data_IF_511086776881
#
_entry.id   IF_511086776881
#
_cell.length_a   1.000
_cell.length_b   1.000
_cell.length_c   1.000
_cell.angle_alpha   90.00
_cell.angle_beta   90.00
_cell.angle_gamma   90.00
#
_symmetry.space_group_name_H-M   'P 1'
#
loop_
_entity.id
_entity.type
_entity.pdbx_description
1 polymer ?
#
# COMPACT_ATOMS: atom_id res chain seq x y z
N UNK A 1 -22.32 0.58 1.08
CA UNK A 1 -22.78 1.92 1.29
C UNK A 1 -21.37 3.04 1.50
N UNK A 2 -21.00 3.58 0.28
CA UNK A 2 -20.08 4.72 0.63
C UNK A 2 -20.59 5.66 1.68
N UNK A 3 -19.04 5.71 2.59
CA UNK A 3 -19.66 6.41 3.67
C UNK A 3 -18.68 7.53 3.66
N UNK A 4 -19.28 9.09 3.61
CA UNK A 4 -18.70 10.25 3.66
C UNK A 4 -18.23 10.75 5.26
N UNK A 5 -16.86 11.05 5.42
CA UNK A 5 -16.70 11.29 6.69
C UNK A 5 -16.69 12.83 6.56
N UNK A 6 -16.93 13.52 8.15
CA UNK A 6 -16.52 14.42 8.27
C UNK A 6 -15.35 15.15 8.27
N UNK A 7 -14.94 16.80 8.29
CA UNK A 7 -13.61 17.38 8.70
C UNK A 7 -12.60 16.53 10.16
N UNK A 8 -14.00 16.18 11.19
CA UNK A 8 -13.26 15.81 12.11
C UNK A 8 -12.77 14.31 12.12
N UNK A 9 -13.47 13.31 11.53
CA UNK A 9 -13.64 12.20 11.17
C UNK A 9 -11.79 11.77 10.43
N UNK A 10 -11.94 13.08 9.29
CA UNK A 10 -10.43 13.00 8.38
C UNK A 10 -9.65 13.02 8.91
N UNK A 11 -9.63 13.96 10.22
CA UNK A 11 -8.15 14.11 11.10
C UNK A 11 -8.13 12.81 11.81
N UNK A 12 -9.53 12.34 12.48
CA UNK A 12 -8.64 11.18 13.27
C UNK A 12 -7.82 10.06 12.24
N UNK A 13 -8.42 10.09 10.77
CA UNK A 13 -7.65 9.28 10.18
C UNK A 13 -6.21 9.63 9.78
N UNK A 14 -6.17 11.17 9.36
CA UNK A 14 -4.91 11.72 9.58
C UNK A 14 -3.84 11.17 10.40
N UNK A 15 -4.43 11.01 11.70
CA UNK A 15 -3.57 10.89 13.17
C UNK A 15 -3.15 9.49 12.77
N UNK A 16 -4.06 8.38 12.54
CA UNK A 16 -3.89 6.81 12.55
C UNK A 16 -2.61 6.89 11.03
N UNK A 17 -2.95 7.62 9.92
CA UNK A 17 -2.42 7.63 8.87
C UNK A 17 -0.92 8.24 9.28
N UNK A 18 -0.13 9.29 9.99
CA UNK A 18 1.09 9.58 10.73
C UNK A 18 1.59 8.29 11.46
N UNK A 19 0.77 7.49 11.58
CA UNK A 19 1.29 6.46 12.54
C UNK A 19 1.86 5.32 11.76
N UNK A 20 0.90 5.60 10.48
CA UNK A 20 1.47 4.30 9.04
C UNK A 20 2.86 4.52 8.88
N UNK A 21 2.85 6.17 8.52
CA UNK A 21 3.81 6.68 7.36
C UNK A 21 5.25 6.56 8.50
N UNK A 22 5.11 7.07 10.27
CA UNK A 22 6.13 6.61 10.84
C UNK A 22 6.44 5.04 10.55
N UNK A 23 5.66 4.22 11.02
CA UNK A 23 5.93 2.71 10.68
C UNK A 23 6.68 2.51 9.13
N UNK A 24 6.18 2.75 8.32
CA UNK A 24 6.95 2.49 6.95
C UNK A 24 8.28 3.06 6.79
N UNK A 25 8.57 4.35 7.58
CA UNK A 25 9.83 4.78 7.23
C UNK A 25 11.07 4.09 8.37
N UNK A 26 10.50 3.44 9.44
CA UNK A 26 11.17 2.86 10.38
C UNK A 26 11.35 1.32 9.67
N UNK A 27 10.51 1.24 9.20
CA UNK A 27 10.90 -0.27 8.16
C UNK A 27 11.52 -0.48 7.14
N UNK A 28 11.53 0.56 6.20
CA UNK A 28 12.63 1.15 4.96
C UNK A 28 13.64 1.56 5.24
N UNK A 29 13.57 2.05 6.19
CA UNK A 29 15.17 2.51 7.12
C UNK A 29 16.04 1.41 7.60
N UNK A 30 15.18 0.10 8.24
CA UNK A 30 16.17 -1.17 8.25
C UNK A 30 16.27 -2.07 7.61
N UNK A 31 15.23 -1.80 6.18
CA UNK A 31 15.20 -3.48 5.21
C UNK A 31 16.47 -2.87 4.81
N UNK A 32 17.54 -3.92 5.27
CA UNK A 32 19.02 -4.15 4.81
C UNK A 32 19.42 -5.67 4.65
N UNK A 33 20.28 -5.96 3.47
CA UNK A 33 20.87 -7.73 4.10
C UNK A 33 21.11 -8.17 5.41
N UNK A 34 20.64 -9.26 5.23
CA UNK A 34 20.92 -10.13 6.62
C UNK A 34 19.63 -10.21 7.42
N UNK A 35 18.99 -8.81 7.37
CA UNK A 35 17.75 -8.53 8.73
C UNK A 35 16.68 -10.15 8.14
N UNK A 36 15.72 -9.84 9.21
CA UNK A 36 14.49 -11.50 8.96
C UNK A 36 13.37 -10.51 8.51
N UNK A 37 12.54 -10.68 7.88
CA UNK A 37 11.04 -10.39 7.67
C UNK A 37 10.82 -10.50 9.02
N UNK A 38 10.68 -11.11 10.24
CA UNK A 38 10.18 -11.14 11.54
C UNK A 38 11.51 -10.12 11.93
N UNK A 39 11.89 -9.59 12.22
CA UNK A 39 12.75 -8.65 12.85
C UNK A 39 12.11 -7.29 12.18
N UNK A 40 11.90 -7.26 10.75
CA UNK A 40 11.50 -6.13 10.99
C UNK A 40 9.43 -5.90 11.38
N UNK A 41 9.07 -7.54 10.73
CA UNK A 41 7.81 -6.94 11.55
C UNK A 41 8.01 -7.00 12.87
N UNK A 42 8.53 -6.83 13.83
CA UNK A 42 8.53 -6.37 15.29
C UNK A 42 9.28 -4.78 15.43
N UNK A 43 9.75 -4.70 14.62
CA UNK A 43 10.33 -3.03 14.48
C UNK A 43 8.80 -2.56 13.97
N UNK A 44 7.97 -3.09 13.18
CA UNK A 44 6.84 -2.51 13.11
C UNK A 44 5.54 -2.32 14.42
N UNK A 45 5.48 -3.23 14.89
CA UNK A 45 5.33 -3.83 15.90
C UNK A 45 5.42 -2.86 17.24
N UNK A 46 7.09 -2.80 17.12
CA UNK A 46 7.08 -1.62 18.38
C UNK A 46 6.65 -0.08 17.92
N UNK A 47 7.00 0.40 16.66
CA UNK A 47 6.42 1.67 16.54
C UNK A 47 5.05 2.06 16.36
N UNK A 48 3.70 1.06 15.88
CA UNK A 48 2.28 1.34 16.18
C UNK A 48 2.11 1.15 17.60
N UNK A 49 2.88 0.47 18.55
CA UNK A 49 2.39 0.34 20.02
C UNK A 49 2.76 1.37 20.46
N UNK A 50 4.05 2.11 20.32
CA UNK A 50 4.57 3.67 20.77
C UNK A 50 4.02 4.67 20.71
N UNK A 51 2.62 4.88 19.44
CA UNK A 51 2.32 5.90 19.02
C UNK A 51 0.69 5.20 19.80
N UNK A 52 0.46 4.66 20.67
CA UNK A 52 -1.40 3.59 21.21
C UNK A 52 -1.88 3.41 20.07
N UNK A 53 -1.48 3.05 18.93
CA UNK A 53 -2.01 2.50 17.77
C UNK A 53 -1.91 1.28 17.73
N UNK A 54 -3.30 0.30 17.20
CA UNK A 54 -3.33 -1.08 17.16
C UNK A 54 -2.88 -1.62 15.87
N UNK A 55 -2.21 -2.95 15.51
CA UNK A 55 -2.65 -3.15 14.17
C UNK A 55 -4.04 -3.61 13.04
N UNK A 56 -4.03 -3.25 12.20
CA UNK A 56 -5.27 -3.36 11.34
C UNK A 56 -5.17 -4.76 10.74
N UNK A 57 -3.51 -5.87 10.70
CA UNK A 57 -3.74 -6.96 10.13
C UNK A 57 -3.78 -7.53 11.22
N UNK A 58 -3.05 -7.65 12.47
CA UNK A 58 -2.64 -8.92 13.08
C UNK A 58 -4.60 -9.55 13.98
N UNK A 59 -4.93 -10.63 13.33
CA UNK A 59 -6.15 -11.20 13.48
C UNK A 59 -7.13 -10.69 12.33
N UNK A 60 -6.56 -10.03 11.32
CA UNK A 60 -7.61 -9.92 9.85
C UNK A 60 -7.82 -11.05 9.50
N UNK A 61 -9.48 -11.31 9.61
CA UNK A 61 -9.84 -12.79 8.82
C UNK A 61 -11.32 -12.16 8.04
N UNK A 62 -11.01 -13.07 6.35
CA UNK A 62 -12.29 -12.79 6.05
C UNK A 62 -12.72 -13.99 5.55
N UNK A 63 -13.59 -14.54 5.34
CA UNK A 63 -14.76 -15.47 5.06
C UNK A 63 -13.95 -16.49 4.05
N UNK A 64 -13.10 -15.82 2.79
CA UNK A 64 -12.40 -16.62 2.23
C UNK A 64 -11.15 -17.01 2.45
N UNK A 65 -10.13 -16.30 3.99
CA UNK A 65 -9.28 -16.76 4.64
C UNK A 65 -8.70 -18.06 5.25
N UNK A 66 -8.09 -18.98 5.19
CA UNK A 66 -7.91 -20.18 5.88
C UNK A 66 -8.07 -19.89 7.52
N UNK A 67 -7.05 -18.93 7.77
CA UNK A 67 -6.57 -18.67 9.08
C UNK A 67 -6.94 -17.32 9.48
N UNK A 68 -6.84 -16.43 10.51
CA UNK A 68 -6.54 -15.18 10.88
C UNK A 68 -5.14 -14.65 10.14
N UNK A 69 -4.87 -13.63 9.90
CA UNK A 69 -3.42 -13.11 9.33
C UNK A 69 -2.74 -13.03 10.60
N UNK A 70 -1.59 -13.76 10.71
CA UNK A 70 -0.60 -13.99 11.76
C UNK A 70 0.37 -12.60 12.03
N UNK A 71 0.45 -11.68 11.17
CA UNK A 71 1.71 -10.51 11.22
C UNK A 71 0.86 -9.28 11.59
N UNK A 72 1.98 -8.78 12.14
CA UNK A 72 1.35 -6.86 12.59
C UNK A 72 1.61 -6.19 11.46
N UNK A 73 1.82 -6.29 10.60
CA UNK A 73 2.56 -5.54 9.39
C UNK A 73 3.12 -6.71 8.07
N UNK A 74 2.63 -6.44 6.84
CA UNK A 74 3.01 -7.29 5.67
C UNK A 74 4.13 -6.60 5.42
N UNK A 75 4.88 -7.91 4.96
CA UNK A 75 6.54 -7.76 4.81
C UNK A 75 6.73 -8.90 3.42
N UNK A 76 6.36 -8.27 1.84
CA UNK A 76 6.72 -9.11 0.52
C UNK A 76 7.48 -8.91 -0.29
N UNK A 77 8.80 -9.95 -0.67
CA UNK A 77 9.58 -10.03 -0.97
C UNK A 77 9.98 -10.33 -2.37
N UNK A 78 10.25 -9.40 -3.54
CA UNK A 78 11.16 -10.00 -4.88
C UNK A 78 8.73 -10.17 -5.23
N UNK A 79 8.91 -11.50 -6.06
CA UNK A 79 8.08 -11.42 -6.96
C UNK A 79 6.48 -11.82 -5.33
N UNK A 80 6.47 -11.64 -4.11
CA UNK A 80 5.33 -11.33 -3.52
C UNK A 80 4.78 -9.93 -3.73
N UNK A 81 3.95 -10.42 -4.37
CA UNK A 81 2.90 -8.59 -4.26
C UNK A 81 2.72 -8.13 -2.98
N UNK A 82 2.00 -8.69 -2.23
CA UNK A 82 1.33 -8.32 -1.07
C UNK A 82 0.80 -9.66 0.28
N UNK A 83 0.55 -9.23 1.52
CA UNK A 83 0.44 -9.73 2.35
C UNK A 83 0.98 -11.21 2.88
N UNK A 84 2.58 -10.97 2.87
CA UNK A 84 3.41 -11.28 2.95
C UNK A 84 3.75 -11.61 4.14
N UNK A 85 3.74 -12.88 4.97
CA UNK A 85 3.94 -12.98 6.13
C UNK A 85 4.92 -13.32 6.79
N UNK A 86 5.36 -11.59 7.52
CA UNK A 86 6.88 -11.71 8.59
C UNK A 86 7.24 -13.35 8.98
N UNK A 87 8.57 -13.60 8.49
CA UNK A 87 9.23 -14.72 9.14
C UNK A 87 10.83 -14.90 9.22
N UNK A 88 11.27 -15.92 8.86
CA UNK A 88 12.44 -16.15 9.14
C UNK A 88 13.96 -16.05 7.56
N UNK A 89 12.79 -15.54 6.74
CA UNK A 89 13.37 -15.44 5.61
C UNK A 89 14.23 -13.94 5.55
N UNK A 90 15.82 -14.14 5.52
CA UNK A 90 16.48 -13.28 5.30
C UNK A 90 16.50 -12.30 4.08
N UNK A 91 16.28 -10.88 4.05
CA UNK A 91 16.82 -9.80 2.96
C UNK A 91 18.28 -10.19 3.01
N UNK A 92 18.35 -10.12 1.06
CA UNK A 92 20.02 -10.13 0.61
C UNK A 92 19.85 -8.64 -0.41
N UNK A 93 21.29 -8.76 -0.41
CA UNK A 93 21.33 -6.99 -1.65
C UNK A 93 20.84 -7.81 -2.58
N UNK A 94 20.18 -6.80 -3.26
CA UNK A 94 19.16 -6.79 -4.78
C UNK A 94 17.81 -7.27 -4.69
N UNK A 95 17.60 -7.84 -2.67
CA UNK A 95 16.18 -7.67 -2.97
C UNK A 95 15.51 -6.66 -3.12
N UNK A 96 13.81 -6.28 -3.39
CA UNK A 96 13.07 -5.46 -2.87
C UNK A 96 12.03 -5.87 -1.83
N UNK A 97 11.50 -4.79 -1.51
CA UNK A 97 10.71 -5.61 -0.28
C UNK A 97 9.86 -4.32 -0.35
N UNK A 98 8.38 -4.79 -0.51
CA UNK A 98 7.11 -3.76 -0.18
C UNK A 98 6.46 -4.33 1.59
N UNK A 99 6.94 -2.96 2.09
CA UNK A 99 6.17 -3.07 3.37
C UNK A 99 4.88 -2.43 3.95
N UNK A 100 3.75 -2.90 4.12
CA UNK A 100 2.15 -3.09 4.29
C UNK A 100 2.10 -2.36 5.47
N UNK A 101 1.33 -1.69 5.65
CA UNK A 101 1.20 -1.10 7.62
C UNK A 101 -0.11 -0.37 7.45
N UNK A 102 -1.45 -1.52 8.23
CA UNK A 102 -2.50 -0.81 8.63
C UNK A 102 -2.75 -0.20 9.93
N UNK A 103 -3.00 0.91 10.63
CA UNK A 103 -3.22 1.29 12.07
C UNK A 103 -4.62 1.63 12.39
N UNK A 104 -5.07 1.20 13.31
CA UNK A 104 -5.95 1.53 14.28
C UNK A 104 -5.72 2.46 15.38
N UNK A 105 -6.16 3.41 15.22
CA UNK A 105 -5.99 4.43 16.01
C UNK A 105 -7.42 5.44 16.27
N UNK A 106 -7.42 5.59 17.88
CA UNK A 106 -9.28 6.90 17.91
C UNK A 106 -10.19 5.80 16.94
N UNK A 107 -10.05 5.04 16.47
CA UNK A 107 -11.81 4.09 16.01
C UNK A 107 -11.77 4.31 14.65
N UNK A 108 -10.48 4.62 13.82
CA UNK A 108 -10.21 5.05 12.10
C UNK A 108 -9.47 4.58 12.01
N UNK A 109 -9.03 4.17 10.91
CA UNK A 109 -7.81 3.11 10.33
C UNK A 109 -6.82 4.16 9.39
N UNK A 110 -5.88 4.08 9.32
CA UNK A 110 -4.92 4.49 8.18
C UNK A 110 -4.29 3.47 7.36
N UNK A 111 -4.10 3.53 6.17
CA UNK A 111 -3.18 2.58 5.67
C UNK A 111 -2.54 2.77 4.57
N UNK A 112 -1.23 2.26 4.42
CA UNK A 112 -0.36 2.46 3.27
C UNK A 112 1.13 1.67 2.75
N UNK A 113 1.27 1.69 1.91
CA UNK A 113 2.58 0.67 1.44
C UNK A 113 3.54 1.47 0.95
N UNK A 114 4.76 0.92 0.93
CA UNK A 114 5.82 1.26 0.09
C UNK A 114 7.06 0.18 -0.19
N UNK A 115 7.81 0.50 -1.28
CA UNK A 115 8.71 -1.07 -2.18
C UNK A 115 10.09 0.06 -1.81
N UNK A 116 11.10 -0.85 -0.96
CA UNK A 116 12.77 -0.75 -1.65
C UNK A 116 13.21 -1.22 -1.97
N UNK A 117 14.37 -0.87 -2.44
CA UNK A 117 15.78 -1.53 -2.66
C UNK A 117 16.23 -2.13 -1.42
N UNK A 118 16.87 -3.35 -1.23
CA UNK A 118 17.52 -3.88 -0.35
C UNK A 118 19.19 -3.78 -0.80
N UNK A 119 19.97 -3.16 -0.64
CA UNK A 119 21.47 -2.63 -0.94
C UNK A 119 21.79 -2.04 -2.31
N UNK A 120 21.95 -2.75 -3.17
CA UNK A 120 22.45 -2.63 -4.51
C UNK A 120 21.53 -3.07 -5.57
N UNK A 121 20.28 -2.51 -6.37
CA UNK A 121 19.58 -3.20 -7.09
C UNK A 121 19.62 -2.56 -8.49
N UNK A 122 19.11 -3.79 -9.66
CA UNK A 122 19.68 -3.03 -10.89
C UNK A 122 18.83 -1.83 -11.30
N UNK A 123 19.54 -1.50 -12.39
CA UNK A 123 18.50 -0.51 -12.97
C UNK A 123 16.97 -0.74 -13.84
N UNK A 124 17.04 -1.85 -14.07
CA UNK A 124 15.35 -2.21 -14.15
C UNK A 124 14.49 -2.24 -13.15
N UNK A 125 15.03 -2.73 -12.11
CA UNK A 125 14.44 -2.82 -10.77
C UNK A 125 14.20 -1.25 -10.33
N UNK A 126 14.97 -0.35 -9.80
CA UNK A 126 14.68 0.70 -9.94
C UNK A 126 13.46 1.17 -10.53
N UNK A 127 13.59 1.10 -12.10
CA UNK A 127 12.50 1.92 -12.91
C UNK A 127 11.27 1.38 -12.02
N UNK A 128 11.40 -0.39 -11.96
CA UNK A 128 9.74 -0.62 -11.72
C UNK A 128 9.73 0.05 -10.66
N UNK A 129 10.20 0.10 -9.56
CA UNK A 129 10.05 1.30 -7.74
C UNK A 129 9.24 2.78 -8.06
N UNK A 130 10.12 3.49 -9.15
CA UNK A 130 9.71 4.60 -9.30
C UNK A 130 8.42 4.74 -10.76
N UNK A 131 8.26 3.80 -11.22
CA UNK A 131 7.18 3.57 -12.02
C UNK A 131 6.30 3.87 -11.42
N UNK A 132 6.24 2.73 -10.59
CA UNK A 132 5.19 2.32 -9.43
C UNK A 132 4.35 3.59 -8.31
N UNK A 133 5.89 4.19 -8.25
CA UNK A 133 5.11 5.30 -7.43
C UNK A 133 4.50 6.52 -8.29
N UNK A 134 4.97 5.90 -9.66
CA UNK A 134 4.18 7.34 -10.17
C UNK A 134 3.17 6.85 -10.59
N UNK A 135 2.71 5.85 -10.62
CA UNK A 135 1.54 5.42 -11.27
C UNK A 135 0.52 5.89 -9.82
N UNK A 136 1.02 5.70 -8.29
CA UNK A 136 0.33 5.81 -7.41
C UNK A 136 -0.30 7.41 -7.10
N UNK A 137 1.04 8.43 -8.30
CA UNK A 137 0.67 10.30 -8.23
C UNK A 137 -0.12 10.55 -9.30
N UNK A 138 0.20 9.43 -10.05
CA UNK A 138 -0.98 10.03 -11.54
C UNK A 138 -1.97 9.67 -10.79
N UNK A 139 -2.54 8.09 -10.26
CA UNK A 139 -3.69 7.92 -10.05
C UNK A 139 -4.33 8.96 -8.50
N UNK A 140 -3.55 9.51 -7.87
CA UNK A 140 -4.21 10.74 -6.29
C UNK A 140 -4.69 11.84 -7.27
N UNK A 141 -4.24 12.61 -8.52
CA UNK A 141 -4.17 13.35 -9.42
C UNK A 141 -5.38 13.49 -9.77
N UNK A 142 -6.28 12.58 -10.19
CA UNK A 142 -7.51 12.48 -10.42
C UNK A 142 -8.65 11.83 -9.48
N UNK A 143 -8.41 11.64 -8.13
CA UNK A 143 -8.80 12.06 -7.16
C UNK A 143 -9.80 12.94 -6.39
N UNK A 144 -9.70 13.91 -7.43
CA UNK A 144 -10.77 15.26 -7.25
C UNK A 144 -12.24 14.84 -7.55
N UNK A 145 -12.92 16.19 -6.44
CA UNK A 145 -13.91 15.63 -6.82
C UNK A 145 -14.93 16.17 -8.10
N UNK A 146 -15.95 15.28 -8.23
CA UNK A 146 -17.02 15.17 -9.65
C UNK A 146 -15.62 14.52 -10.60
N UNK A 147 -14.66 13.91 -10.59
CA UNK A 147 -14.46 12.57 -11.31
C UNK A 147 -14.88 11.42 -10.69
N UNK A 148 -14.39 10.39 -11.68
CA UNK A 148 -15.01 8.81 -11.22
C UNK A 148 -13.95 7.64 -10.75
N UNK A 149 -14.09 7.00 -10.32
CA UNK A 149 -13.31 6.03 -9.74
C UNK A 149 -12.04 5.42 -11.56
N UNK A 150 -13.13 5.56 -12.06
CA UNK A 150 -12.52 4.05 -13.11
C UNK A 150 -11.48 5.83 -13.68
N UNK A 151 -11.28 6.71 -13.36
CA UNK A 151 -10.45 7.95 -13.79
C UNK A 151 -8.77 6.97 -13.35
N UNK A 152 -8.77 7.77 -11.92
CA UNK A 152 -8.15 6.85 -11.53
C UNK A 152 -7.09 5.14 -11.81
N UNK A 153 -7.87 4.24 -12.04
CA UNK A 153 -7.32 3.42 -12.44
C UNK A 153 -6.83 3.23 -14.04
N UNK A 154 -7.47 3.81 -14.44
CA UNK A 154 -7.22 4.15 -15.71
C UNK A 154 -5.85 5.24 -16.10
N UNK A 155 -5.58 6.07 -15.05
CA UNK A 155 -3.93 6.81 -14.78
C UNK A 155 -2.99 5.69 -14.54
N UNK A 156 -3.16 4.95 -13.54
CA UNK A 156 -2.36 3.84 -13.00
C UNK A 156 -1.85 2.98 -14.16
N UNK A 157 -3.15 2.72 -14.77
CA UNK A 157 -2.59 1.63 -15.77
C UNK A 157 -1.83 1.81 -17.05
N UNK A 158 -2.11 3.27 -17.26
CA UNK A 158 -1.74 4.16 -18.66
C UNK A 158 -0.37 4.03 -18.35
N UNK A 159 0.01 4.37 -17.50
CA UNK A 159 1.51 5.01 -16.71
C UNK A 159 2.62 3.83 -16.62
N UNK A 160 1.88 2.74 -15.89
CA UNK A 160 2.29 1.39 -15.89
C UNK A 160 2.57 0.86 -17.73
N UNK A 161 1.61 0.76 -18.22
CA UNK A 161 1.65 -0.09 -19.58
C UNK A 161 2.54 1.01 -20.35
N UNK A 162 2.59 1.76 -20.55
CA UNK A 162 3.49 2.82 -21.23
C UNK A 162 5.13 2.36 -21.06
N UNK A 163 5.35 2.06 -20.07
CA UNK A 163 6.59 1.61 -19.58
C UNK A 163 7.02 0.22 -19.52
N UNK A 164 6.17 -0.54 -20.46
CA UNK A 164 6.04 -2.20 -20.15
C UNK A 164 5.51 -2.76 -18.99
N UNK A 165 5.22 -2.60 -18.32
CA UNK A 165 5.00 -3.11 -16.80
C UNK A 165 3.52 -3.50 -16.42
N UNK A 166 3.45 -4.98 -16.18
CA UNK A 166 1.87 -5.39 -15.96
C UNK A 166 0.92 -4.20 -14.24
N UNK A 167 -0.42 -4.61 -14.54
CA UNK A 167 -1.02 -4.15 -13.69
C UNK A 167 -1.88 -5.22 -13.28
N UNK A 168 -1.77 -5.27 -11.76
CA UNK A 168 -2.66 -6.65 -11.04
C UNK A 168 -3.83 -6.41 -11.19
N UNK A 169 -4.88 -7.48 -11.38
CA UNK A 169 -6.87 -7.06 -11.34
C UNK A 169 -7.41 -7.40 -10.53
N UNK A 170 -6.66 -8.75 -9.78
CA UNK A 170 -7.00 -9.65 -8.98
C UNK A 170 -7.56 -8.61 -7.35
N UNK A 171 -6.53 -7.73 -7.17
CA UNK A 171 -6.62 -6.89 -5.81
C UNK A 171 -6.91 -5.49 -6.77
N UNK A 172 -7.39 -4.80 -5.70
CA UNK A 172 -8.14 -3.49 -6.01
C UNK A 172 -7.64 -2.74 -4.77
N UNK A 173 -7.41 -1.35 -4.63
CA UNK A 173 -8.16 -0.86 -3.86
C UNK A 173 -9.38 -0.37 -3.25
N UNK A 174 -9.64 0.08 -1.84
CA UNK A 174 -11.00 0.32 -1.17
C UNK A 174 -11.18 1.71 -0.62
N UNK A 175 -12.43 2.05 -0.10
CA UNK A 175 -13.02 2.76 0.70
C UNK A 175 -11.64 2.42 2.00
N UNK A 176 -11.26 2.97 3.04
CA UNK A 176 -10.79 3.26 4.71
C UNK A 176 -11.75 4.36 5.48
N UNK A 177 -11.79 3.57 6.96
CA UNK A 177 -12.27 4.70 7.81
C UNK A 177 -12.45 4.18 9.14
N UNK A 178 -13.50 3.71 9.13
CA UNK A 178 -13.93 2.87 10.78
C UNK A 178 -13.58 1.29 10.64
N UNK A 179 -13.96 0.60 9.56
CA UNK A 179 -13.31 -0.59 8.94
C UNK A 179 -12.13 0.07 7.86
N UNK A 180 -11.68 -1.32 7.86
CA UNK A 180 -10.05 -1.48 7.18
C UNK A 180 -10.43 -1.19 5.65
N UNK A 181 -11.35 -2.24 5.27
CA UNK A 181 -11.66 -2.50 4.03
C UNK A 181 -13.40 -1.56 4.18
N UNK A 182 -13.49 -0.51 3.12
CA UNK A 182 -14.84 0.03 3.08
C UNK A 182 -15.58 0.02 1.83
N UNK A 183 -16.44 0.17 1.22
CA UNK A 183 -16.75 0.64 -0.18
C UNK A 183 -16.31 2.04 -0.45
N UNK A 184 -15.88 1.85 -1.73
CA UNK A 184 -15.77 1.89 -2.80
C UNK A 184 -14.69 0.54 -3.17
N UNK A 185 -14.62 0.11 -4.08
CA UNK A 185 -13.55 -1.48 -4.61
C UNK A 185 -12.63 0.45 -5.63
N UNK A 186 -11.52 0.53 -5.83
CA UNK A 186 -10.86 1.46 -6.67
C UNK A 186 -9.76 0.63 -7.06
N UNK A 187 -9.79 0.06 -8.45
CA UNK A 187 -9.31 -0.71 -9.01
C UNK A 187 -8.27 0.15 -10.06
N UNK A 188 -6.89 -0.32 -10.09
CA UNK A 188 -5.78 0.21 -10.31
C UNK A 188 -5.53 -0.16 -12.46
N UNK A 189 -6.87 -0.19 -12.97
CA UNK A 189 -6.85 -0.53 -14.11
C UNK A 189 -7.90 -0.03 -14.54
N UNK A 190 -8.58 0.60 -16.05
CA UNK A 190 -9.76 0.85 -16.42
C UNK A 190 -10.82 -0.27 -16.20
N UNK A 191 -11.54 0.25 -15.56
CA UNK A 191 -13.10 -0.46 -15.78
C UNK A 191 -14.03 -0.17 -16.66
N UNK A 192 -14.62 -0.68 -17.81
CA UNK A 192 -15.69 0.51 -18.54
C UNK A 192 -16.82 -0.21 -17.87
N UNK A 193 -17.95 0.41 -17.74
CA UNK A 193 -19.44 0.67 -17.04
C UNK A 193 -19.65 1.58 -16.27
N UNK A 194 -20.57 1.36 -14.83
CA UNK A 194 -20.48 2.06 -13.85
C UNK A 194 -19.61 2.27 -13.34
N UNK A 195 -18.96 3.04 -12.72
CA UNK A 195 -17.96 3.93 -11.69
C UNK A 195 -18.37 4.79 -10.68
N UNK A 196 -18.37 4.84 -9.42
CA UNK A 196 -18.88 5.77 -8.75
C UNK A 196 -18.16 7.29 -8.84
N UNK A 197 -18.71 8.27 -8.51
CA UNK A 197 -18.78 9.54 -8.83
C UNK A 197 -17.83 10.21 -6.96
N UNK A 198 -16.65 10.79 -7.43
CA UNK A 198 -15.99 11.11 -6.07
C UNK A 198 -16.90 12.35 -5.60
N UNK A 199 -16.86 12.54 -4.52
CA UNK A 199 -17.72 13.38 -3.25
C UNK A 199 -16.71 13.53 -1.93
N UNK A 200 -17.13 14.48 -1.93
CA UNK A 200 -16.28 15.16 -1.19
C UNK A 200 -16.13 14.75 0.32
N UNK A 201 -15.61 14.25 0.74
CA UNK A 201 -15.75 13.23 2.61
C UNK A 201 -15.45 12.06 2.19
N UNK A 202 -15.44 11.27 0.98
CA UNK A 202 -14.69 10.25 0.97
C UNK A 202 -13.38 9.78 1.12
N UNK A 203 -13.67 9.01 1.38
CA UNK A 203 -11.49 8.28 1.82
C UNK A 203 -11.34 7.21 1.65
N UNK A 204 -10.39 7.10 0.43
CA UNK A 204 -9.69 5.53 -0.48
C UNK A 204 -8.17 5.26 -0.29
N UNK A 205 -8.37 3.94 -0.38
CA UNK A 205 -7.00 3.31 -0.46
C UNK A 205 -6.87 3.73 -1.84
N UNK A 206 -5.52 3.82 -2.59
CA UNK A 206 -5.13 3.74 -3.93
C UNK A 206 -3.84 3.29 -3.74
N UNK A 207 -3.70 1.99 -4.58
CA UNK A 207 -2.58 1.06 -4.30
C UNK A 207 -1.81 0.03 -5.64
N UNK A 208 -1.61 1.09 -6.57
CA UNK A 208 -1.03 0.51 -7.34
C UNK A 208 0.12 -0.65 -7.12
N UNK A 209 -0.26 -1.82 -7.28
CA UNK A 209 0.43 -3.02 -7.39
C UNK A 209 0.79 -2.92 -8.98
N UNK A 210 2.11 -3.35 -9.33
CA UNK A 210 2.82 -3.66 -10.80
C UNK A 210 3.74 -4.49 -10.50
N UNK A 211 3.89 -5.43 -11.71
CA UNK A 211 4.73 -6.02 -12.19
C UNK A 211 5.91 -6.35 -13.13
N UNK A 212 6.75 -6.54 -13.33
CA UNK A 212 7.53 -6.71 -14.18
C UNK A 212 7.60 -7.49 -15.62
N UNK A 213 6.74 -8.25 -15.23
CA UNK A 213 6.40 -9.11 -16.19
C UNK A 213 4.83 -9.27 -16.36
N UNK A 214 3.99 -10.56 -16.65
CA UNK A 214 2.59 -10.53 -16.42
C UNK A 214 1.82 -10.24 -15.48
N UNK A 215 0.41 -9.84 -15.40
CA UNK A 215 -0.41 -9.31 -14.04
C UNK A 215 -0.97 -10.24 -13.79
N UNK A 216 -0.98 -11.70 -14.06
CA UNK A 216 -1.71 -12.60 -13.60
C UNK A 216 -0.54 -12.94 -12.15
N UNK A 217 -1.60 -13.33 -11.07
CA UNK A 217 -1.05 -13.74 -9.86
C UNK A 217 -1.23 -15.20 -9.10
N UNK A 218 -0.87 -15.85 -8.15
CA UNK A 218 -1.27 -17.09 -7.76
C UNK A 218 -1.08 -16.71 -6.21
N UNK A 219 -1.89 -17.33 -5.01
CA UNK A 219 -2.12 -17.41 -4.11
C UNK A 219 -0.84 -18.57 -3.27
N UNK A 220 -0.14 -18.52 -2.02
CA UNK A 220 1.30 -19.40 -2.05
C UNK A 220 0.19 -19.97 -0.81
N UNK A 221 1.38 -21.00 -0.24
CA UNK A 221 0.42 -22.23 0.39
C UNK A 221 0.36 -21.89 1.89
N UNK A 222 0.51 -20.42 2.17
CA UNK A 222 0.53 -20.26 3.54
C UNK A 222 -0.77 -19.46 3.59
N UNK A 223 -1.92 -19.75 2.30
CA UNK A 223 -3.15 -19.07 2.37
C UNK A 223 -3.27 -17.40 2.76
N UNK A 224 -1.97 -16.68 2.21
CA UNK A 224 -1.89 -15.71 2.45
C UNK A 224 -1.08 -14.44 1.39
N UNK A 225 -0.32 -15.38 1.33
CA UNK A 225 1.00 -14.50 0.41
C UNK A 225 0.72 -14.93 -1.24
N UNK A 226 -0.11 -13.40 -1.86
CA UNK A 226 0.15 -13.14 -3.37
C UNK A 226 1.17 -12.51 -4.13
N UNK A 227 1.56 -14.15 -4.57
CA UNK A 227 2.78 -13.68 -5.65
C UNK A 227 2.29 -13.55 -6.96
N UNK A 228 3.29 -13.17 -7.96
CA UNK A 228 3.40 -13.72 -9.31
C UNK A 228 3.61 -14.53 -10.02
N UNK A 229 2.67 -14.84 -10.89
CA UNK A 229 1.87 -16.37 -11.24
C UNK A 229 3.52 -16.68 -12.19
N UNK A 230 4.41 -15.55 -12.81
CA UNK A 230 5.54 -16.13 -14.00
C UNK A 230 6.98 -15.87 -12.77
N UNK A 231 6.79 -15.20 -11.46
CA UNK A 231 7.65 -15.37 -10.37
C UNK A 231 8.63 -13.91 -10.87
N UNK A 232 8.41 -12.80 -11.46
CA UNK A 232 8.38 -11.16 -11.85
C UNK A 232 8.46 -10.56 -10.93
N UNK A 233 9.53 -10.02 -10.24
CA UNK A 233 9.34 -8.93 -9.35
C UNK A 233 8.34 -7.89 -9.16
N UNK A 234 7.79 -7.37 -8.47
CA UNK A 234 6.71 -6.81 -7.86
C UNK A 234 6.46 -5.73 -6.99
N UNK A 235 6.41 -4.27 -7.32
CA UNK A 235 6.44 -3.50 -6.41
C UNK A 235 4.57 -2.69 -6.05
N UNK A 236 4.38 -2.58 -4.90
CA UNK A 236 3.43 -1.76 -4.07
C UNK A 236 3.63 -0.69 -3.61
N UNK A 237 2.83 0.39 -4.00
CA UNK A 237 2.90 1.76 -3.43
C UNK A 237 1.44 2.22 -2.96
N UNK A 238 1.23 2.48 -1.95
CA UNK A 238 0.16 3.17 -1.37
C UNK A 238 -0.01 4.21 -0.39
N UNK A 239 -1.44 4.71 -0.68
CA UNK A 239 -1.73 6.21 0.18
C UNK A 239 -3.19 5.99 0.50
N UNK A 240 -3.54 5.88 1.95
CA UNK A 240 -4.80 6.42 1.97
C UNK A 240 -5.22 8.21 1.57
N UNK A 241 -6.23 8.73 1.03
CA UNK A 241 -6.46 9.76 0.62
C UNK A 241 -7.80 10.15 1.16
N UNK A 242 -8.05 11.38 1.33
CA UNK A 242 -9.21 11.87 1.52
C UNK A 242 -9.93 12.93 0.09
N UNK A 243 -11.01 12.75 -0.46
CA UNK A 243 -11.26 13.53 -1.21
C UNK A 243 -11.77 14.97 -0.32
N UNK A 244 -11.19 16.10 -0.99
CA UNK A 244 -11.70 17.50 0.05
C UNK A 244 -12.10 18.40 -1.06
N UNK A 245 -12.53 19.21 -0.58
CA UNK A 245 -13.13 20.32 -1.18
C UNK A 245 -11.94 21.07 -2.56
N UNK A 246 -10.67 21.20 -1.74
CA UNK A 246 -9.92 21.43 -2.55
C UNK A 246 -8.65 20.28 -2.77
N UNK A 247 -9.53 19.37 -3.44
CA UNK A 247 -9.19 18.01 -4.00
C UNK A 247 -8.77 17.11 -3.71
N UNK A 248 -7.56 16.35 -3.38
CA UNK A 248 -7.21 14.68 -3.00
C UNK A 248 -6.04 15.05 -2.13
N UNK A 249 -6.57 14.88 -0.63
CA UNK A 249 -5.48 15.03 0.52
C UNK A 249 -5.34 13.74 0.86
N UNK A 250 -3.33 13.45 0.62
CA UNK A 250 -3.21 12.39 1.38
C UNK A 250 -2.98 12.09 3.15
N UNK A 251 -3.60 11.25 3.28
CA UNK A 251 -3.78 11.33 5.11
C UNK A 251 -2.32 10.26 5.81
N UNK A 252 -1.88 9.90 5.03
CA UNK A 252 -0.35 8.55 5.33
C UNK A 252 0.85 9.50 5.04
N UNK A 253 0.85 10.68 5.48
CA UNK A 253 2.05 11.34 5.53
C UNK A 253 2.59 11.70 7.34
N UNK A 254 4.18 11.18 7.23
CA UNK A 254 4.93 12.07 8.53
C UNK A 254 4.70 13.18 8.76
N UNK A 255 4.85 12.99 10.23
CA UNK A 255 4.79 14.51 11.02
C UNK A 255 5.18 15.74 10.43
N UNK A 256 6.60 15.76 9.57
CA UNK A 256 6.64 16.42 8.85
C UNK A 256 6.86 16.34 7.18
N UNK A 257 5.42 16.18 7.31
CA UNK A 257 4.67 16.23 5.60
C UNK A 257 5.56 15.52 4.42
N UNK A 258 6.64 14.93 4.81
CA UNK A 258 7.18 13.61 4.11
C UNK A 258 5.96 12.28 4.28
N UNK A 259 6.76 11.25 3.04
CA UNK A 259 6.15 9.67 3.12
C UNK A 259 7.17 8.94 4.01
N UNK A 260 6.71 8.31 4.65
CA UNK A 260 7.12 6.87 4.85
C UNK A 260 8.05 6.22 4.43
N UNK A 261 7.84 5.98 2.98
CA UNK A 261 9.13 5.42 1.98
C UNK A 261 10.04 5.96 1.51
N UNK A 262 10.05 7.58 1.87
CA UNK A 262 11.14 8.60 1.51
C UNK A 262 12.32 8.74 2.04
N UNK A 263 13.23 7.38 1.83
CA UNK A 263 14.41 7.61 2.61
C UNK A 263 15.79 7.88 2.01
N UNK A 264 15.47 9.41 1.78
CA UNK A 264 16.28 10.10 1.29
C UNK A 264 17.91 9.56 1.11
N UNK A 265 17.95 9.00 2.27
CA UNK A 265 19.60 8.34 2.41
C UNK A 265 20.27 6.94 2.05
N UNK A 266 19.29 6.02 1.25
CA UNK A 266 19.77 5.39 0.55
C UNK A 266 20.25 5.70 -1.20
N UNK A 267 21.50 5.83 -1.44
CA UNK A 267 21.46 6.19 -3.04
C UNK A 267 21.81 4.42 -3.20
N UNK A 268 20.72 4.10 -4.25
CA UNK A 268 20.77 2.73 -4.37
C UNK A 268 22.13 2.90 -5.84
#
# INVERSE_FOLDING_TARGET
LIIRKSKREIQLMRNAGMVVAETIYALCKNAKPGITTRELGEIGADVIASYGGKSAFLHYQTPYTPTPYPGVVCISVNDEIVHGIPGDRKLKDGDIVSVDVGVLLEGYHGDAAGTVGVGKIPEKTRKLLEVTRQCLYNGIEKASPGNRIAQIGKAVQQTAEKNGFGVVRELVGHGVGRDLHEDPQVPNYFINGFSPLLKTGMTIAIEPMITMGHWQVKELSDGWTISTLDGSLSAHFEHSVAITENGPQILTLRENGKEGFDITSKSY
#
